data_IF_492138371870
#
_entry.id   IF_492138371870
#
_cell.length_a   1.000
_cell.length_b   1.000
_cell.length_c   1.000
_cell.angle_alpha   90.00
_cell.angle_beta   90.00
_cell.angle_gamma   90.00
#
_symmetry.space_group_name_H-M   'P 1'
#
loop_
_entity.id
_entity.type
_entity.pdbx_description
1 polymer ?
#
# COMPACT_ATOMS: atom_id res chain seq x y z
N UNK A 1 -10.96 4.82 7.30
CA UNK A 1 -11.44 6.50 7.43
C UNK A 1 -12.53 6.80 6.10
N UNK A 2 -12.26 7.05 4.91
CA UNK A 2 -12.52 6.64 3.82
C UNK A 2 -12.24 5.94 2.70
N UNK A 3 -13.47 5.30 2.60
CA UNK A 3 -13.85 3.91 1.60
C UNK A 3 -14.18 4.07 0.15
N UNK A 4 -14.32 5.48 -0.06
CA UNK A 4 -15.17 5.22 -1.58
C UNK A 4 -14.59 7.72 -1.68
N UNK A 5 -14.46 7.34 -3.02
CA UNK A 5 -14.24 8.98 -3.61
C UNK A 5 -15.51 9.58 -2.95
N UNK A 6 -16.78 9.33 -3.38
CA UNK A 6 -18.27 9.96 -2.99
C UNK A 6 -18.30 10.71 -1.21
N UNK A 7 -16.86 9.99 -0.87
CA UNK A 7 -16.60 10.78 0.90
C UNK A 7 -16.27 12.25 0.52
N UNK A 8 -15.47 11.99 -0.43
CA UNK A 8 -14.44 13.08 -0.04
C UNK A 8 -15.12 14.44 -0.45
N UNK A 9 -15.33 15.70 -0.13
CA UNK A 9 -15.31 17.01 -0.78
C UNK A 9 -14.45 17.45 -1.66
N UNK A 10 -13.25 17.83 -1.12
CA UNK A 10 -11.83 18.60 -1.39
C UNK A 10 -10.63 17.95 -1.04
N UNK A 11 -9.56 18.14 -1.46
CA UNK A 11 -8.47 17.56 -0.91
C UNK A 11 -7.59 19.07 -1.73
N UNK A 12 -6.80 19.86 -0.56
CA UNK A 12 -6.24 20.83 -0.64
C UNK A 12 -5.02 20.66 -0.09
N UNK A 13 -3.75 20.86 -1.22
CA UNK A 13 -2.62 21.31 -0.49
C UNK A 13 -1.88 22.56 -0.46
N UNK A 14 -1.47 22.58 0.94
CA UNK A 14 -1.20 24.00 1.80
C UNK A 14 0.10 24.22 1.27
N UNK A 15 0.32 24.83 0.18
CA UNK A 15 2.06 25.14 0.18
C UNK A 15 3.13 25.67 1.43
N UNK A 16 2.78 26.37 1.93
CA UNK A 16 3.06 26.99 3.27
C UNK A 16 3.51 26.32 4.47
N UNK A 17 2.72 25.71 4.60
CA UNK A 17 2.30 24.52 6.09
C UNK A 17 2.71 23.14 5.48
N UNK A 18 2.87 22.92 4.36
CA UNK A 18 2.94 21.60 3.57
C UNK A 18 2.71 20.61 4.17
N UNK A 19 1.34 20.76 4.32
CA UNK A 19 0.26 20.10 4.87
C UNK A 19 -0.97 19.71 4.05
N UNK A 20 -1.44 18.84 3.61
CA UNK A 20 -2.40 18.00 3.03
C UNK A 20 -3.87 18.28 3.57
N UNK A 21 -4.89 18.77 3.02
CA UNK A 21 -6.13 18.82 4.15
C UNK A 21 -7.06 18.09 2.93
N UNK A 22 -7.71 16.97 3.98
CA UNK A 22 -8.56 16.12 2.86
C UNK A 22 -10.39 17.05 3.93
N UNK A 23 -10.99 16.85 3.27
CA UNK A 23 -12.32 17.73 3.37
C UNK A 23 -13.23 16.65 3.14
N UNK A 24 -14.55 16.03 4.05
CA UNK A 24 -15.50 15.39 3.94
C UNK A 24 -16.71 15.56 3.85
N UNK A 25 -17.33 14.66 3.07
CA UNK A 25 -19.14 15.28 3.65
C UNK A 25 -19.82 14.47 4.70
N UNK A 26 -19.09 13.76 5.58
CA UNK A 26 -19.45 13.57 6.83
C UNK A 26 -18.10 13.88 7.90
N UNK A 27 -18.54 14.58 8.90
CA UNK A 27 -17.79 14.29 9.95
C UNK A 27 -17.21 13.53 9.99
N UNK A 28 -15.56 13.17 10.21
CA UNK A 28 -14.77 12.07 11.05
C UNK A 28 -14.51 12.70 12.55
N UNK A 29 -14.83 11.34 12.91
CA UNK A 29 -14.08 11.41 14.38
C UNK A 29 -13.23 10.50 14.48
N UNK A 30 -12.04 11.05 14.04
CA UNK A 30 -10.88 10.25 13.88
C UNK A 30 -9.83 10.43 15.17
N UNK A 31 -9.92 11.74 15.38
CA UNK A 31 -9.33 12.08 17.04
C UNK A 31 -9.94 11.04 18.29
N UNK A 32 -11.15 10.72 18.47
CA UNK A 32 -11.36 10.59 19.22
C UNK A 32 -11.50 8.71 19.67
N UNK A 33 -11.05 8.08 18.13
CA UNK A 33 -10.69 6.72 17.62
C UNK A 33 -9.33 6.40 17.86
N UNK A 34 -8.96 7.16 18.21
CA UNK A 34 -7.16 6.82 17.90
C UNK A 34 -6.38 7.46 19.59
N UNK A 35 -7.15 7.07 20.23
CA UNK A 35 -6.96 6.77 22.25
C UNK A 35 -5.64 5.98 22.34
N UNK A 36 -4.98 4.94 21.50
CA UNK A 36 -4.29 3.53 21.68
C UNK A 36 -3.56 3.71 20.60
N UNK A 37 -2.54 4.55 20.66
CA UNK A 37 -1.22 4.60 20.09
C UNK A 37 -0.35 3.91 20.45
N UNK A 38 -0.15 2.33 19.71
CA UNK A 38 0.39 1.56 20.09
C UNK A 38 2.13 2.15 18.91
N UNK A 39 3.23 2.38 20.19
CA UNK A 39 4.73 2.75 19.60
C UNK A 39 4.87 1.25 19.15
N UNK A 40 5.09 1.31 17.88
CA UNK A 40 6.16 0.27 16.83
C UNK A 40 8.14 0.82 17.16
N UNK A 41 9.03 0.37 17.32
CA UNK A 41 10.28 0.11 17.16
C UNK A 41 10.42 0.49 15.48
N UNK A 42 10.87 1.89 15.12
CA UNK A 42 11.45 1.72 13.82
C UNK A 42 11.16 3.05 12.74
N UNK A 43 9.99 3.79 13.02
CA UNK A 43 9.90 4.49 12.06
C UNK A 43 8.95 5.62 12.78
N UNK A 44 9.32 6.94 12.80
CA UNK A 44 9.12 7.94 13.71
C UNK A 44 7.48 8.33 13.56
N UNK A 45 6.46 7.50 13.34
CA UNK A 45 4.62 7.52 14.14
C UNK A 45 3.63 6.30 14.39
N UNK A 46 4.11 6.06 15.08
CA UNK A 46 2.86 4.93 15.59
C UNK A 46 1.73 4.50 14.58
N UNK A 47 1.57 3.77 13.82
CA UNK A 47 0.26 3.94 13.44
C UNK A 47 -1.08 2.96 14.31
N UNK A 48 -1.91 3.67 14.73
CA UNK A 48 -2.92 2.65 15.40
C UNK A 48 -3.47 1.51 14.90
N UNK A 49 -2.58 0.50 15.39
CA UNK A 49 -2.92 -0.90 14.84
C UNK A 49 -4.28 -1.98 15.17
N UNK A 50 -4.09 -1.78 16.31
CA UNK A 50 -5.75 -2.23 17.13
C UNK A 50 -6.69 -2.48 16.57
N UNK A 51 -7.28 -1.24 16.29
CA UNK A 51 -9.04 -0.55 15.80
C UNK A 51 -8.93 -1.22 14.19
N UNK A 52 -7.50 -1.10 13.35
CA UNK A 52 -7.45 -1.45 11.96
C UNK A 52 -7.63 -2.84 11.82
N UNK A 53 -7.16 -3.63 12.87
CA UNK A 53 -6.86 -5.15 12.61
C UNK A 53 -8.00 -6.13 12.90
N UNK A 54 -8.76 -5.48 13.64
CA UNK A 54 -10.33 -5.81 14.18
C UNK A 54 -11.35 -5.28 12.79
N UNK A 55 -11.11 -4.78 12.23
CA UNK A 55 -11.71 -4.06 11.03
C UNK A 55 -11.91 -4.88 9.40
N UNK A 56 -10.42 -5.12 9.67
CA UNK A 56 -10.15 -6.12 8.38
C UNK A 56 -10.20 -7.46 8.15
N UNK A 57 -11.33 -7.01 7.24
CA UNK A 57 -11.78 -9.01 6.43
C UNK A 57 -10.68 -9.73 5.72
N UNK A 58 -10.30 -11.02 5.60
CA UNK A 58 -9.69 -11.21 4.55
C UNK A 58 -9.58 -11.24 3.07
N UNK A 59 -8.89 -10.86 2.39
CA UNK A 59 -9.00 -10.86 0.99
C UNK A 59 -9.63 -12.34 0.38
N UNK A 60 -11.30 -11.95 -0.55
CA UNK A 60 -11.58 -13.37 -0.94
C UNK A 60 -10.71 -14.66 -1.37
N UNK A 61 -10.82 -15.52 -1.37
CA UNK A 61 -9.79 -16.36 -2.10
C UNK A 61 -10.12 -16.28 -3.43
N UNK A 62 -9.18 -15.88 -4.14
CA UNK A 62 -8.75 -15.75 -5.63
C UNK A 62 -8.26 -16.53 -5.84
N UNK A 63 -8.66 -16.92 -7.24
CA UNK A 63 -8.09 -18.05 -8.39
C UNK A 63 -6.40 -17.01 -8.81
N UNK A 64 -5.33 -17.30 -7.70
CA UNK A 64 -3.93 -16.77 -8.22
C UNK A 64 -3.35 -17.79 -9.26
N UNK A 65 -4.43 -18.57 -9.78
CA UNK A 65 -3.91 -19.19 -11.00
C UNK A 65 -3.53 -18.10 -12.54
N UNK A 66 -4.03 -17.12 -12.14
CA UNK A 66 -4.45 -15.94 -13.69
C UNK A 66 -2.69 -15.52 -13.57
N UNK A 67 -2.23 -15.70 -12.49
CA UNK A 67 -0.65 -15.15 -12.93
C UNK A 67 0.72 -15.75 -12.81
N UNK A 68 1.10 -16.19 -13.99
CA UNK A 68 2.31 -17.16 -13.58
C UNK A 68 3.58 -16.07 -12.89
N UNK A 69 4.43 -16.95 -12.29
CA UNK A 69 5.92 -16.51 -12.18
C UNK A 69 6.67 -15.59 -12.85
N UNK A 70 6.34 -16.30 -14.22
CA UNK A 70 7.20 -15.32 -15.38
C UNK A 70 6.57 -14.52 -15.52
N UNK A 71 5.26 -14.25 -15.89
CA UNK A 71 4.20 -12.82 -15.79
C UNK A 71 5.19 -11.97 -14.85
N UNK A 72 5.00 -12.19 -13.74
CA UNK A 72 5.45 -11.77 -12.70
C UNK A 72 6.65 -10.63 -12.51
N UNK A 73 7.94 -11.64 -12.98
CA UNK A 73 9.06 -11.67 -13.87
C UNK A 73 9.31 -10.29 -14.66
N UNK A 74 8.62 -10.63 -15.41
CA UNK A 74 9.00 -9.95 -17.10
C UNK A 74 7.99 -8.31 -16.10
N UNK A 75 6.85 -8.25 -15.43
CA UNK A 75 6.51 -7.08 -14.66
C UNK A 75 7.81 -6.37 -13.86
N UNK A 76 8.13 -6.77 -13.06
CA UNK A 76 9.53 -6.16 -12.67
C UNK A 76 10.39 -5.89 -12.99
N UNK A 77 10.69 -6.47 -14.04
CA UNK A 77 11.85 -6.12 -14.84
C UNK A 77 11.65 -5.14 -15.52
N UNK A 78 10.26 -4.80 -15.88
CA UNK A 78 9.56 -3.77 -16.99
C UNK A 78 9.72 -2.20 -15.11
N UNK A 79 8.92 -2.32 -14.52
CA UNK A 79 9.37 -1.44 -13.17
C UNK A 79 10.55 -1.13 -12.90
N UNK A 80 11.61 -2.12 -12.64
CA UNK A 80 13.24 -1.87 -12.64
C UNK A 80 13.62 -1.02 -13.87
N UNK A 81 13.55 -0.81 -14.95
CA UNK A 81 13.87 0.26 -15.62
C UNK A 81 13.10 1.27 -16.41
N UNK A 82 12.50 1.78 -15.16
CA UNK A 82 11.25 2.64 -15.23
C UNK A 82 12.41 3.87 -14.67
N UNK A 83 12.95 4.91 -15.26
CA UNK A 83 13.00 6.13 -14.46
C UNK A 83 12.83 6.82 -13.44
N UNK A 84 13.55 6.38 -11.74
CA UNK A 84 13.26 6.42 -11.16
C UNK A 84 13.48 7.77 -10.04
N UNK A 85 13.03 8.39 -9.66
CA UNK A 85 13.95 9.61 -8.02
C UNK A 85 15.23 8.75 -7.49
N UNK A 86 15.15 7.11 -7.14
CA UNK A 86 15.77 6.56 -6.55
C UNK A 86 17.11 6.42 -7.03
N UNK A 87 16.97 6.35 -8.60
CA UNK A 87 18.18 6.01 -9.51
C UNK A 87 18.72 7.94 -9.16
N UNK A 88 18.43 8.68 -9.14
CA UNK A 88 18.90 10.11 -8.52
C UNK A 88 19.47 10.21 -7.66
N UNK A 89 18.63 10.08 -6.42
CA UNK A 89 19.02 10.24 -4.85
C UNK A 89 19.42 9.47 -4.42
N UNK A 90 18.64 7.71 -4.43
CA UNK A 90 19.10 6.90 -3.91
C UNK A 90 18.56 6.47 -2.72
N UNK A 91 17.89 7.17 -2.20
CA UNK A 91 17.06 6.83 -1.01
C UNK A 91 15.70 7.36 -0.83
N UNK A 92 15.18 6.31 -1.85
CA UNK A 92 13.61 6.74 -1.76
C UNK A 92 13.01 5.52 -2.30
N UNK A 93 11.71 4.92 -1.77
CA UNK A 93 11.19 3.90 -1.71
C UNK A 93 9.56 4.34 -2.83
N UNK A 94 10.17 3.25 -3.80
CA UNK A 94 8.79 3.10 -5.03
C UNK A 94 8.11 2.20 -4.93
N UNK A 95 6.54 2.53 -5.13
CA UNK A 95 5.87 1.49 -4.73
C UNK A 95 4.49 1.34 -6.20
N UNK A 96 4.20 0.50 -6.90
CA UNK A 96 3.07 0.41 -7.88
C UNK A 96 2.56 -0.95 -7.75
N UNK A 97 1.28 -0.11 -8.55
CA UNK A 97 -0.06 -0.88 -9.09
C UNK A 97 -0.02 -1.41 -10.63
N UNK A 98 -0.27 -2.24 -10.68
CA UNK A 98 -0.24 -3.04 -11.32
C UNK A 98 -1.38 -4.01 -11.96
N UNK A 99 -1.92 -3.87 -13.18
CA UNK A 99 -3.22 -5.02 -13.57
C UNK A 99 -2.52 -5.77 -14.87
N UNK A 100 -2.38 -7.07 -14.29
CA UNK A 100 -1.54 -8.40 -15.17
C UNK A 100 -0.02 -7.50 -15.46
N UNK A 101 -0.12 -7.24 -16.68
CA UNK A 101 1.36 -7.19 -17.34
C UNK A 101 1.69 -5.74 -17.81
N UNK A 102 0.44 -4.83 -17.10
CA UNK A 102 0.39 -3.34 -17.35
C UNK A 102 0.81 -2.63 -16.07
N UNK A 103 1.58 -1.70 -16.13
CA UNK A 103 1.44 -0.64 -15.01
C UNK A 103 0.57 0.18 -15.19
N UNK A 104 -0.18 0.67 -13.80
CA UNK A 104 -1.14 1.46 -14.19
C UNK A 104 -0.81 2.76 -12.84
N UNK A 105 -0.23 2.61 -12.00
CA UNK A 105 0.65 4.18 -11.48
C UNK A 105 2.26 3.97 -10.48
N UNK A 106 2.84 4.59 -10.52
CA UNK A 106 4.06 4.69 -10.21
C UNK A 106 4.00 5.86 -8.78
N UNK A 107 4.46 5.36 -7.88
CA UNK A 107 4.84 5.83 -6.74
C UNK A 107 6.09 5.99 -5.72
N UNK A 108 6.28 7.11 -5.73
CA UNK A 108 7.86 6.85 -5.01
C UNK A 108 7.72 8.21 -3.92
N UNK A 109 8.22 7.97 -2.44
CA UNK A 109 8.52 8.82 -1.35
C UNK A 109 9.61 8.32 -0.13
N UNK A 110 10.08 9.00 0.06
CA UNK A 110 11.16 8.44 1.10
C UNK A 110 11.06 7.27 2.15
N UNK A 111 9.43 7.77 2.74
CA UNK A 111 9.16 6.59 3.38
C UNK A 111 8.35 5.11 2.40
N UNK A 112 8.43 4.06 2.83
CA UNK A 112 8.15 3.11 2.27
C UNK A 112 6.30 3.10 2.37
N UNK A 113 6.34 3.24 3.55
CA UNK A 113 4.85 3.83 3.85
C UNK A 113 4.31 4.71 3.20
N UNK A 114 4.64 6.13 2.84
CA UNK A 114 3.92 7.03 2.07
C UNK A 114 3.59 6.63 0.83
N UNK A 115 4.74 5.68 0.12
CA UNK A 115 4.83 5.16 -1.25
C UNK A 115 3.71 4.70 -1.49
N UNK A 116 3.27 3.63 -0.96
CA UNK A 116 2.02 2.77 -0.36
C UNK A 116 0.72 3.22 -0.28
N UNK A 117 0.95 4.25 0.58
CA UNK A 117 -0.56 5.13 0.89
C UNK A 117 -0.91 6.41 -0.09
N UNK A 118 0.11 6.83 -1.10
CA UNK A 118 -0.11 7.62 -2.04
C UNK A 118 -1.00 6.56 -3.49
N UNK A 119 -0.18 5.00 -3.29
CA UNK A 119 -1.25 4.09 -4.32
C UNK A 119 -2.62 4.05 -3.97
N UNK A 120 -2.82 3.55 -2.58
CA UNK A 120 -4.17 3.60 -1.59
C UNK A 120 -4.96 4.80 -1.97
N UNK A 121 -4.42 5.97 -1.91
CA UNK A 121 -5.29 7.05 -2.45
C UNK A 121 -5.31 7.49 -3.91
N UNK A 122 -4.59 6.95 -4.49
CA UNK A 122 -4.76 6.86 -5.90
C UNK A 122 -5.79 5.75 -6.52
N UNK A 123 -5.86 4.68 -5.77
CA UNK A 123 -6.99 3.83 -5.69
C UNK A 123 -8.53 4.23 -5.86
N UNK A 124 -8.48 4.82 -4.40
CA UNK A 124 -9.95 5.42 -4.03
C UNK A 124 -10.24 6.62 -5.11
N UNK A 125 -9.24 7.45 -5.33
CA UNK A 125 -9.41 8.94 -6.48
C UNK A 125 -9.80 8.35 -7.69
N UNK A 126 -8.99 7.34 -7.81
CA UNK A 126 -9.47 6.58 -9.70
C UNK A 126 -10.38 5.76 -9.84
N UNK A 127 -11.45 5.33 -8.59
CA UNK A 127 -12.03 4.15 -8.49
C UNK A 127 -11.78 3.05 -8.86
N UNK A 128 -10.59 2.96 -8.77
CA UNK A 128 -9.92 1.10 -9.47
C UNK A 128 -10.56 0.09 -8.41
N UNK A 129 -10.62 -0.84 -8.94
CA UNK A 129 -10.99 -1.80 -8.35
C UNK A 129 -9.73 -2.82 -8.04
N UNK A 130 -9.16 -2.80 -6.86
CA UNK A 130 -8.02 -3.54 -6.19
C UNK A 130 -8.06 -5.15 -6.23
N UNK A 131 -8.82 -5.77 -6.53
CA UNK A 131 -9.21 -7.18 -5.99
C UNK A 131 -8.67 -8.02 -6.92
N UNK A 132 -8.12 -7.85 -8.62
CA UNK A 132 -7.39 -8.41 -9.54
C UNK A 132 -5.67 -7.34 -9.71
N UNK A 133 -5.52 -7.21 -8.85
CA UNK A 133 -4.51 -5.76 -9.11
C UNK A 133 -2.90 -6.62 -8.09
N UNK A 134 -1.97 -6.21 -8.72
CA UNK A 134 -0.31 -6.76 -7.89
C UNK A 134 0.38 -5.52 -7.64
N UNK A 135 0.29 -5.35 -6.36
CA UNK A 135 1.18 -4.48 -5.79
C UNK A 135 3.03 -4.57 -5.81
N UNK A 136 3.84 -4.06 -6.21
CA UNK A 136 4.97 -3.97 -6.14
C UNK A 136 5.49 -2.74 -5.22
N UNK A 137 6.58 -3.18 -4.52
CA UNK A 137 7.04 -2.28 -3.57
C UNK A 137 8.77 -2.37 -3.52
N UNK A 138 9.41 -1.78 -3.30
CA UNK A 138 11.17 -2.11 -2.83
C UNK A 138 11.31 -1.97 -1.86
N UNK A 139 10.15 -1.17 -0.54
CA UNK A 139 10.36 -1.48 0.64
C UNK A 139 10.16 -2.63 1.30
N UNK A 140 10.58 -2.90 2.48
CA UNK A 140 10.77 -4.29 3.32
C UNK A 140 9.15 -4.75 3.73
N UNK A 141 8.90 -5.59 3.32
CA UNK A 141 7.04 -6.05 4.26
C UNK A 141 7.65 -6.50 5.45
N UNK A 142 7.42 -5.11 6.09
CA UNK A 142 6.63 -5.66 7.82
C UNK A 142 5.09 -5.79 7.83
N UNK A 143 4.90 -6.26 9.26
CA UNK A 143 3.04 -6.21 9.17
C UNK A 143 2.25 -5.18 8.79
N UNK A 144 2.48 -4.11 9.21
CA UNK A 144 2.14 -2.47 8.23
C UNK A 144 2.10 -2.49 7.18
N UNK A 145 3.20 -2.94 6.45
CA UNK A 145 2.96 -2.82 4.82
C UNK A 145 1.89 -4.33 4.46
N UNK A 146 2.09 -5.26 5.00
CA UNK A 146 0.83 -5.99 4.64
C UNK A 146 -0.38 -5.94 5.26
N UNK A 147 -0.57 -5.03 6.31
CA UNK A 147 -2.17 -4.91 6.69
C UNK A 147 -2.76 -3.43 5.92
N UNK A 148 -1.65 -2.97 5.26
CA UNK A 148 -2.01 -1.44 4.25
C UNK A 148 -2.87 -2.46 2.92
N UNK A 149 -1.48 -3.24 2.54
CA UNK A 149 -1.79 -3.88 1.31
C UNK A 149 -3.10 -4.71 1.12
N UNK A 150 -3.86 -5.40 2.67
CA UNK A 150 -5.16 -6.06 2.93
C UNK A 150 -6.19 -4.88 2.77
N UNK A 151 -6.09 -3.87 3.68
CA UNK A 151 -6.54 -3.03 3.52
C UNK A 151 -7.22 -2.42 1.95
N UNK A 152 -6.15 -2.16 1.54
CA UNK A 152 -6.62 -1.90 0.26
C UNK A 152 -7.58 -2.96 -0.70
N UNK A 153 -7.13 -4.30 -0.63
CA UNK A 153 -8.12 -5.31 -1.07
C UNK A 153 -7.17 -6.16 -2.22
N UNK A 154 -6.08 -5.71 -2.23
CA UNK A 154 -5.24 -6.25 -3.10
C UNK A 154 -4.60 -7.55 -2.77
N UNK A 155 -4.52 -8.31 -3.78
CA UNK A 155 -4.84 -9.88 -3.49
C UNK A 155 -3.29 -10.32 -3.61
N UNK A 156 -2.23 -9.46 -4.53
CA UNK A 156 -0.79 -10.00 -4.56
C UNK A 156 0.19 -8.98 -4.02
N UNK A 157 1.40 -9.18 -3.25
CA UNK A 157 1.85 -8.34 -2.70
C UNK A 157 3.66 -8.47 -3.08
N UNK A 158 4.09 -7.99 -3.71
CA UNK A 158 5.74 -8.10 -4.24
C UNK A 158 6.66 -7.09 -3.80
N UNK A 159 7.92 -7.58 -3.45
CA UNK A 159 8.64 -6.83 -2.83
C UNK A 159 9.91 -7.24 -3.51
N UNK A 160 11.46 -6.35 -3.45
CA UNK A 160 12.52 -6.28 -4.20
C UNK A 160 13.44 -7.10 -2.73
N UNK A 161 12.77 -6.73 -1.46
CA UNK A 161 13.16 -6.63 -0.28
C UNK A 161 12.40 -8.02 0.36
N UNK A 162 13.54 -8.16 1.83
CA UNK A 162 12.60 -9.43 2.71
C UNK A 162 11.86 -8.22 3.40
N UNK A 163 11.12 -10.04 4.01
CA UNK A 163 9.68 -9.94 4.72
C UNK A 163 9.91 -10.32 6.24
N UNK A 164 9.49 -9.65 7.36
CA UNK A 164 9.22 -10.22 8.89
C UNK A 164 8.41 -11.42 8.58
N UNK A 165 8.59 -12.19 9.70
CA UNK A 165 8.17 -13.73 10.55
C UNK A 165 6.28 -12.95 10.12
N UNK A 166 6.21 -11.95 11.18
CA UNK A 166 5.01 -11.79 11.94
C UNK A 166 4.03 -10.89 10.74
N UNK A 167 4.96 -10.89 9.19
CA UNK A 167 4.21 -10.09 7.70
C UNK A 167 3.69 -11.77 7.25
N UNK A 168 4.63 -12.39 7.25
CA UNK A 168 3.72 -13.66 6.85
C UNK A 168 2.89 -14.59 7.24
N UNK A 169 3.21 -14.17 8.45
CA UNK A 169 1.43 -14.66 9.34
C UNK A 169 0.44 -13.77 9.20
N UNK A 170 0.76 -12.88 8.98
CA UNK A 170 -0.33 -11.65 8.55
C UNK A 170 -1.23 -12.53 7.19
N UNK A 171 -0.07 -12.22 6.47
CA UNK A 171 -0.27 -12.63 4.99
C UNK A 171 -1.50 -14.02 4.64
N UNK A 172 -1.00 -14.59 5.64
CA UNK A 172 -1.48 -16.15 5.69
C UNK A 172 -2.55 -15.90 6.04
N UNK A 173 -3.04 -15.59 7.41
CA UNK A 173 -4.23 -15.19 7.96
C UNK A 173 -5.59 -14.79 7.40
N UNK A 174 -5.05 -13.41 6.26
CA UNK A 174 -6.05 -12.92 5.41
C UNK A 174 -5.86 -13.26 3.89
N UNK A 175 -5.40 -14.21 3.42
CA UNK A 175 -5.11 -14.81 2.04
C UNK A 175 -4.38 -13.86 1.40
N UNK A 176 -3.69 -13.32 1.67
CA UNK A 176 -2.46 -11.89 0.81
C UNK A 176 -1.63 -13.00 0.31
N UNK A 177 -1.53 -12.90 -1.09
CA UNK A 177 -0.22 -13.52 -1.57
C UNK A 177 1.29 -12.77 -1.46
N UNK A 178 1.92 -13.43 -1.20
CA UNK A 178 3.43 -12.14 -0.35
C UNK A 178 4.55 -13.03 -1.22
N UNK A 179 5.43 -12.63 -2.36
CA UNK A 179 6.55 -12.60 -2.76
C UNK A 179 7.38 -11.83 -2.07
N UNK A 180 8.26 -11.91 -1.87
CA UNK A 180 9.78 -10.82 -1.32
C UNK A 180 11.34 -11.95 -2.02
N UNK A 181 11.80 -10.63 -1.90
CA UNK A 181 13.19 -10.91 -2.57
C UNK A 181 13.04 -10.97 -4.03
N UNK A 182 12.39 -10.59 -4.76
CA UNK A 182 12.11 -10.80 -5.94
C UNK A 182 13.13 -9.74 -7.02
N UNK A 183 14.01 -10.23 -7.86
CA UNK A 183 14.46 -9.33 -8.38
C UNK A 183 14.41 -9.74 -9.91
#
# INVERSE_FOLDING_TARGET
>A
IISSRAEIKEVEFNQELSAVVVRTYKQTFFEAQNVKKIKTSGCAMGTVFGDMYNKIKPIPKQNLEKYSINEIRALVKEITGLPSLYMEAGAIHGSVLCERDRILVYMEDVGRHNAIDKISGWIVLEEIDPTDKILYTTGRLTSEMVLKAISMGVPILVSRSGFTKSAVHLARKFNLSMIGRFK
#
